data_IF_075625863776
#
_entry.id   IF_075625863776
#
_cell.length_a   1.000
_cell.length_b   1.000
_cell.length_c   1.000
_cell.angle_alpha   90.00
_cell.angle_beta   90.00
_cell.angle_gamma   90.00
#
_symmetry.space_group_name_H-M   'P 1'
#
loop_
_entity.id
_entity.type
_entity.pdbx_description
1 polymer ?
#
# COMPACT_ATOMS: atom_id res chain seq x y z
N UNK A 1 -35.85 -4.99 -21.29
CA UNK A 1 -34.68 -3.43 -21.76
C UNK A 1 -34.30 -3.47 -20.30
N UNK A 2 -33.08 -3.31 -20.48
CA UNK A 2 -32.36 -3.34 -19.55
C UNK A 2 -31.59 -1.82 -19.27
N UNK A 3 -32.32 -1.05 -18.22
CA UNK A 3 -31.75 0.12 -17.51
C UNK A 3 -30.47 0.41 -17.51
N UNK A 4 -29.83 1.74 -17.76
CA UNK A 4 -28.79 2.26 -17.44
C UNK A 4 -28.36 2.58 -15.92
N UNK A 5 -27.16 2.00 -15.52
CA UNK A 5 -27.28 2.13 -13.94
C UNK A 5 -26.60 3.41 -13.42
N UNK A 6 -27.65 3.87 -12.74
CA UNK A 6 -26.82 5.10 -11.92
C UNK A 6 -25.38 5.12 -11.37
N UNK A 7 -25.18 5.96 -10.29
CA UNK A 7 -23.80 6.17 -9.64
C UNK A 7 -24.12 5.31 -8.39
N UNK A 8 -25.26 5.82 -7.82
CA UNK A 8 -26.46 5.07 -6.87
C UNK A 8 -26.24 3.50 -6.17
N UNK A 9 -26.30 3.30 -7.97
CA UNK A 9 -26.82 1.75 -8.28
C UNK A 9 -25.12 0.89 -7.57
N UNK A 10 -23.95 1.77 -7.92
CA UNK A 10 -23.10 1.36 -7.69
C UNK A 10 -22.54 0.21 -6.47
N UNK A 11 -22.80 0.42 -4.95
CA UNK A 11 -23.17 -0.30 -4.54
C UNK A 11 -23.59 -1.60 -4.36
N UNK A 12 -24.77 -1.70 -5.13
CA UNK A 12 -25.77 -2.89 -5.26
C UNK A 12 -25.21 -3.73 -6.01
N UNK A 13 -24.02 -4.11 -6.76
CA UNK A 13 -23.37 -4.41 -7.43
C UNK A 13 -22.49 -5.78 -6.76
N UNK A 14 -22.89 -7.07 -6.95
CA UNK A 14 -21.66 -8.29 -6.80
C UNK A 14 -20.74 -8.15 -7.68
N UNK A 15 -19.93 -7.51 -7.15
CA UNK A 15 -18.38 -7.31 -7.76
C UNK A 15 -17.44 -8.60 -7.50
N UNK A 16 -16.55 -9.57 -8.56
CA UNK A 16 -15.46 -10.18 -8.17
C UNK A 16 -14.16 -9.81 -7.90
N UNK A 17 -14.22 -9.83 -6.73
CA UNK A 17 -12.84 -9.64 -5.93
C UNK A 17 -11.92 -10.24 -5.68
N UNK A 18 -10.26 -9.65 -5.93
CA UNK A 18 -9.13 -10.77 -5.27
C UNK A 18 -9.14 -12.00 -5.93
N UNK A 19 -8.77 -12.29 -7.27
CA UNK A 19 -8.78 -13.85 -7.60
C UNK A 19 -7.29 -14.16 -7.24
N UNK A 20 -7.48 -15.31 -6.68
CA UNK A 20 -6.38 -16.62 -6.45
C UNK A 20 -6.35 -17.40 -6.85
N UNK A 21 -5.36 -17.54 -7.94
CA UNK A 21 -4.99 -18.57 -8.67
C UNK A 21 -3.85 -20.30 -7.47
N UNK A 22 -4.18 -20.94 -8.10
CA UNK A 22 -3.81 -22.41 -7.29
C UNK A 22 -2.22 -22.16 -7.87
N UNK A 23 -1.00 -22.76 -6.93
CA UNK A 23 0.44 -22.84 -7.54
C UNK A 23 0.53 -23.22 -8.55
N UNK A 24 -0.43 -23.96 -9.03
CA UNK A 24 -0.35 -25.62 -10.12
C UNK A 24 -0.61 -24.33 -11.47
N UNK A 25 -1.69 -23.51 -11.29
CA UNK A 25 -2.20 -22.59 -12.25
C UNK A 25 -3.67 -23.11 -12.80
N UNK A 26 -4.32 -24.82 -12.20
CA UNK A 26 -5.36 -25.36 -12.33
C UNK A 26 -6.33 -24.40 -12.33
N UNK A 27 -6.43 -23.74 -10.86
CA UNK A 27 -7.51 -23.44 -9.84
C UNK A 27 -7.54 -21.46 -10.12
N UNK A 28 -8.45 -21.30 -10.06
CA UNK A 28 -8.76 -19.82 -10.16
C UNK A 28 -9.86 -19.89 -9.24
N UNK A 29 -10.03 -18.88 -7.92
CA UNK A 29 -10.90 -18.61 -6.64
C UNK A 29 -11.17 -16.97 -6.80
N UNK A 30 -12.64 -16.86 -6.67
CA UNK A 30 -12.63 -15.27 -6.55
C UNK A 30 -13.75 -15.28 -5.44
N UNK A 31 -14.03 -14.04 -5.02
CA UNK A 31 -14.98 -13.95 -4.32
C UNK A 31 -16.10 -12.85 -4.82
N UNK A 32 -17.25 -13.21 -4.95
CA UNK A 32 -18.08 -11.94 -5.39
C UNK A 32 -18.49 -10.88 -4.28
N UNK A 33 -18.48 -10.04 -3.75
CA UNK A 33 -18.55 -9.24 -2.64
C UNK A 33 -19.50 -7.96 -3.69
N UNK A 34 -20.83 -7.75 -2.19
CA UNK A 34 -21.31 -6.90 -2.10
C UNK A 34 -20.80 -5.67 -1.25
N UNK A 35 -20.93 -4.53 -1.27
CA UNK A 35 -20.48 -3.13 -0.59
C UNK A 35 -21.67 -3.32 0.50
N UNK A 36 -21.13 -3.17 2.00
CA UNK A 36 -22.32 -2.79 3.56
C UNK A 36 -21.49 -0.95 3.30
N UNK A 37 -22.45 -0.13 2.79
CA UNK A 37 -22.55 1.14 2.51
C UNK A 37 -22.90 2.02 4.29
N UNK A 38 -23.23 1.56 4.95
CA UNK A 38 -22.88 1.78 5.77
C UNK A 38 -22.11 1.71 7.20
N UNK A 39 -21.51 0.51 7.12
CA UNK A 39 -20.15 0.37 7.71
C UNK A 39 -18.67 0.88 7.55
N UNK A 40 -19.06 1.10 6.04
CA UNK A 40 -17.76 1.93 5.18
C UNK A 40 -15.98 0.99 5.36
N UNK A 41 -16.29 -0.21 5.38
CA UNK A 41 -15.16 -1.05 5.54
C UNK A 41 -15.87 -2.42 4.92
N UNK A 42 -14.29 -3.00 4.26
CA UNK A 42 -14.32 -4.59 4.30
C UNK A 42 -13.48 -5.45 4.75
N UNK A 43 -14.44 -5.45 5.78
CA UNK A 43 -13.66 -6.92 6.41
C UNK A 43 -13.23 -8.31 6.06
N UNK A 44 -12.66 -7.97 4.73
CA UNK A 44 -13.17 -9.31 3.93
C UNK A 44 -11.45 -10.45 3.60
N UNK A 45 -11.04 -9.82 4.37
CA UNK A 45 -9.27 -10.72 4.52
C UNK A 45 -9.45 -11.89 5.46
N UNK A 46 -10.00 -12.05 6.38
CA UNK A 46 -9.77 -13.06 7.43
C UNK A 46 -10.67 -14.76 6.84
N UNK A 47 -11.97 -13.73 6.15
CA UNK A 47 -12.99 -14.55 5.37
C UNK A 47 -12.31 -15.10 3.75
N UNK A 48 -11.67 -14.68 3.74
CA UNK A 48 -10.57 -15.01 2.16
C UNK A 48 -9.98 -15.90 2.68
N UNK A 49 -8.96 -15.47 3.58
CA UNK A 49 -8.02 -16.72 4.01
C UNK A 49 -8.31 -17.97 4.72
N UNK A 50 -9.72 -17.82 5.36
CA UNK A 50 -10.60 -19.15 5.75
C UNK A 50 -10.71 -20.27 4.04
N UNK A 51 -11.79 -18.91 3.65
CA UNK A 51 -12.11 -20.25 2.35
C UNK A 51 -11.20 -20.29 0.95
N UNK A 52 -9.69 -19.40 1.47
CA UNK A 52 -8.67 -20.02 0.13
C UNK A 52 -7.85 -21.55 0.56
N UNK A 53 -7.68 -21.25 2.16
CA UNK A 53 -7.24 -22.36 2.58
C UNK A 53 -7.94 -23.52 2.58
N UNK A 54 -9.48 -23.44 2.63
CA UNK A 54 -10.40 -24.92 3.09
C UNK A 54 -10.74 -25.05 1.18
N UNK A 55 -10.61 -24.50 0.76
CA UNK A 55 -11.39 -24.57 -1.03
C UNK A 55 -10.14 -24.85 -2.21
N UNK A 56 -9.25 -24.04 -1.64
CA UNK A 56 -7.86 -24.23 -2.89
C UNK A 56 -6.50 -24.81 -2.07
N UNK A 57 -6.36 -24.81 -0.81
CA UNK A 57 -5.13 -25.12 -0.51
C UNK A 57 -4.24 -23.84 -0.59
N UNK A 58 -4.81 -22.80 -0.57
CA UNK A 58 -4.21 -21.57 -0.88
C UNK A 58 -3.70 -20.39 0.25
N UNK A 59 -2.25 -20.77 0.90
CA UNK A 59 -2.43 -19.64 1.93
C UNK A 59 -2.19 -18.43 1.48
N UNK A 60 -2.86 -17.44 1.87
CA UNK A 60 -2.95 -16.07 1.79
C UNK A 60 -1.69 -15.25 2.68
N UNK A 61 -0.51 -14.89 2.04
CA UNK A 61 0.45 -14.05 2.73
C UNK A 61 -0.36 -13.09 3.88
N UNK A 62 0.86 -13.26 4.90
CA UNK A 62 0.26 -12.40 6.26
C UNK A 62 0.39 -11.09 5.85
N UNK A 63 -0.46 -10.44 6.79
CA UNK A 63 0.09 -9.09 6.44
C UNK A 63 1.23 -8.41 7.13
N UNK A 64 1.94 -7.45 6.19
CA UNK A 64 3.31 -6.91 6.40
C UNK A 64 3.57 -6.09 8.36
N UNK A 65 4.28 -6.63 9.09
CA UNK A 65 4.39 -6.07 10.32
C UNK A 65 6.30 -5.49 10.45
N UNK A 66 6.29 -4.83 11.33
CA UNK A 66 7.48 -4.58 11.89
C UNK A 66 8.12 -5.86 12.70
N UNK A 67 9.41 -5.96 12.28
CA UNK A 67 10.17 -7.33 13.04
C UNK A 67 9.86 -7.17 14.59
N UNK A 68 9.71 -7.88 15.18
CA UNK A 68 9.49 -8.31 16.78
C UNK A 68 10.74 -7.75 17.40
N UNK A 69 12.06 -7.66 16.91
CA UNK A 69 13.10 -6.77 17.43
C UNK A 69 13.58 -6.17 16.65
N UNK A 70 14.13 -4.41 17.05
CA UNK A 70 14.27 -3.76 16.17
C UNK A 70 15.81 -3.77 15.68
N UNK A 71 15.73 -3.26 14.19
CA UNK A 71 16.26 -3.65 13.16
C UNK A 71 17.49 -2.43 13.38
N UNK A 72 18.54 -2.02 13.18
CA UNK A 72 19.90 -0.95 13.06
C UNK A 72 20.21 -0.73 11.86
N UNK A 73 19.88 -0.09 10.94
CA UNK A 73 20.80 0.59 9.55
C UNK A 73 21.28 1.58 9.74
N UNK A 74 22.18 2.05 8.25
CA UNK A 74 22.15 3.14 8.15
C UNK A 74 20.73 3.78 7.55
N UNK A 75 20.77 4.57 8.21
CA UNK A 75 19.70 6.21 7.36
C UNK A 75 20.12 7.12 6.49
N UNK A 76 21.15 7.47 6.58
CA UNK A 76 21.31 9.10 5.86
C UNK A 76 21.29 8.45 4.14
N UNK A 77 21.38 7.51 4.13
CA UNK A 77 21.98 7.13 2.58
C UNK A 77 20.14 7.32 2.09
N UNK A 78 19.35 7.23 2.78
CA UNK A 78 17.46 7.52 2.62
C UNK A 78 17.34 8.84 2.45
N UNK A 79 17.89 9.55 2.97
CA UNK A 79 17.28 10.82 3.49
C UNK A 79 17.36 11.74 1.83
N UNK A 80 16.34 12.47 1.97
CA UNK A 80 16.25 13.24 0.03
C UNK A 80 14.42 13.54 -0.01
N UNK A 81 14.49 14.44 -1.37
CA UNK A 81 13.60 14.02 -1.91
C UNK A 81 13.07 13.41 -2.97
N UNK A 82 11.99 12.41 -3.50
CA UNK A 82 11.87 11.76 -3.99
C UNK A 82 10.61 12.43 -4.64
N UNK A 83 10.40 12.52 -6.18
CA UNK A 83 9.35 13.26 -6.56
C UNK A 83 8.96 12.14 -7.99
N UNK A 84 7.82 12.21 -8.24
CA UNK A 84 6.61 11.58 -9.26
C UNK A 84 5.57 12.84 -9.80
N UNK A 85 5.22 12.68 -11.19
CA UNK A 85 4.21 13.92 -11.46
C UNK A 85 2.79 13.95 -10.27
N UNK A 86 2.61 13.23 -9.68
CA UNK A 86 1.50 13.50 -8.41
C UNK A 86 1.72 13.40 -6.77
N UNK A 87 3.20 13.43 -6.78
CA UNK A 87 3.60 13.11 -5.22
C UNK A 87 5.25 14.11 -4.99
N UNK A 88 5.25 14.22 -4.20
CA UNK A 88 6.40 14.62 -3.86
C UNK A 88 6.46 13.84 -2.48
N UNK A 89 8.04 13.48 -1.92
CA UNK A 89 8.39 12.70 -1.14
C UNK A 89 9.55 13.17 -0.30
N UNK A 90 9.40 13.43 0.97
CA UNK A 90 10.80 13.14 1.38
C UNK A 90 10.84 12.91 3.11
N UNK A 91 11.94 12.09 2.92
CA UNK A 91 12.45 11.67 3.62
C UNK A 91 13.61 12.00 5.05
N UNK A 92 13.52 12.55 5.86
CA UNK A 92 14.37 13.29 6.89
C UNK A 92 14.81 12.46 7.91
N UNK A 93 15.73 12.77 8.79
CA UNK A 93 15.56 12.54 9.83
C UNK A 93 14.98 12.82 11.16
N UNK A 94 14.07 12.07 12.26
CA UNK A 94 14.02 12.33 13.20
C UNK A 94 14.77 11.61 14.30
N UNK A 95 15.79 12.03 15.39
CA UNK A 95 16.33 11.65 16.19
C UNK A 95 17.13 10.66 15.35
N UNK A 96 17.00 9.38 15.77
CA UNK A 96 17.42 8.01 15.76
C UNK A 96 16.68 7.19 14.79
N UNK A 97 15.84 8.23 14.07
CA UNK A 97 14.65 7.13 13.06
C UNK A 97 14.38 8.29 11.83
N UNK A 98 13.76 7.74 10.61
CA UNK A 98 13.36 8.73 9.58
C UNK A 98 11.98 8.80 9.64
N UNK A 99 11.45 9.94 9.23
CA UNK A 99 10.18 10.05 9.09
C UNK A 99 9.73 10.36 7.74
N UNK A 100 8.92 9.92 6.56
CA UNK A 100 8.23 10.36 5.51
C UNK A 100 6.98 10.77 5.17
N UNK A 101 7.53 12.61 4.87
CA UNK A 101 6.56 13.29 4.21
C UNK A 101 6.27 12.53 2.97
N UNK A 102 5.07 12.73 2.84
CA UNK A 102 4.26 12.87 1.70
C UNK A 102 3.69 13.97 1.21
N UNK A 103 3.26 14.42 0.23
CA UNK A 103 2.53 15.61 -0.66
C UNK A 103 2.04 15.09 -1.85
N UNK A 104 0.56 15.07 -1.78
CA UNK A 104 0.15 15.30 -3.20
C UNK A 104 0.25 16.69 -3.63
N UNK A 105 0.38 16.05 -5.06
CA UNK A 105 0.91 17.50 -6.14
C UNK A 105 0.01 17.15 -7.19
N UNK A 106 -0.18 18.83 -8.30
CA UNK A 106 -1.05 18.52 -9.18
C UNK A 106 -2.32 19.21 -9.10
N UNK A 107 -3.31 18.56 -9.88
CA UNK A 107 -4.73 19.00 -9.90
C UNK A 107 -5.46 18.04 -9.03
N UNK A 108 -5.21 16.75 -8.59
CA UNK A 108 -5.53 16.59 -7.72
C UNK A 108 -5.39 16.84 -6.28
N UNK A 109 -4.54 17.79 -5.87
CA UNK A 109 -4.69 18.27 -4.57
C UNK A 109 -5.58 19.49 -4.45
N UNK A 110 -5.94 19.84 -5.72
CA UNK A 110 -6.73 21.04 -4.96
C UNK A 110 -8.56 20.28 -4.79
N UNK A 111 -8.43 19.23 -4.89
CA UNK A 111 -9.69 18.49 -4.55
C UNK A 111 -9.66 17.73 -2.86
N UNK A 112 -8.50 18.01 -2.26
CA UNK A 112 -8.52 16.89 -1.05
C UNK A 112 -8.35 17.72 -0.11
N UNK A 113 -8.93 17.47 1.42
CA UNK A 113 -8.94 18.09 2.48
C UNK A 113 -7.45 18.63 3.12
N UNK A 114 -6.64 17.39 3.14
CA UNK A 114 -5.29 17.22 3.52
C UNK A 114 -4.44 16.65 2.63
N UNK A 115 -3.48 17.49 2.12
CA UNK A 115 -2.50 16.99 1.11
C UNK A 115 -0.96 16.59 1.32
N UNK A 116 -1.25 16.46 2.85
CA UNK A 116 0.41 16.39 3.37
C UNK A 116 0.03 15.12 4.79
N UNK A 117 0.96 13.95 4.52
CA UNK A 117 0.37 12.91 5.35
C UNK A 117 1.97 12.66 5.82
N UNK A 118 2.30 12.79 7.13
CA UNK A 118 3.65 12.04 7.68
C UNK A 118 3.50 10.70 8.62
N UNK A 119 4.81 10.16 7.82
CA UNK A 119 4.79 9.01 8.63
C UNK A 119 6.13 9.00 9.24
N UNK A 120 6.29 8.11 10.63
CA UNK A 120 7.48 7.25 11.32
C UNK A 120 7.74 5.77 10.43
N UNK A 121 9.10 5.90 10.37
CA UNK A 121 9.65 5.01 8.96
C UNK A 121 10.29 3.55 10.10
N UNK A 122 9.81 2.60 10.25
CA UNK A 122 10.19 1.52 11.08
C UNK A 122 10.83 0.51 10.54
N UNK A 123 12.57 0.41 10.85
CA UNK A 123 13.60 -0.54 9.85
C UNK A 123 12.80 -1.85 9.82
N UNK A 124 12.71 -2.93 8.96
CA UNK A 124 12.92 -4.02 8.29
C UNK A 124 14.14 -4.79 7.72
N UNK A 125 15.12 -3.96 7.23
CA UNK A 125 16.30 -4.14 6.71
C UNK A 125 17.22 -2.67 6.14
N UNK A 126 18.37 -3.22 5.72
CA UNK A 126 18.85 -1.66 5.27
C UNK A 126 17.97 -0.84 4.18
N UNK A 127 17.40 -1.53 3.53
CA UNK A 127 16.68 -1.05 2.16
C UNK A 127 15.16 -0.57 2.50
N UNK A 128 14.91 -1.71 3.16
CA UNK A 128 12.94 -1.51 3.83
C UNK A 128 12.43 -1.01 4.95
N UNK A 129 11.42 -0.40 5.26
CA UNK A 129 10.85 0.65 5.86
C UNK A 129 9.23 0.13 5.51
N UNK A 130 8.82 0.43 7.34
CA UNK A 130 6.89 0.08 6.95
C UNK A 130 6.80 1.41 7.72
N UNK A 131 5.66 1.94 7.00
CA UNK A 131 4.74 3.30 7.67
C UNK A 131 3.53 2.31 7.75
N UNK A 132 2.68 3.08 9.14
CA UNK A 132 1.36 2.69 8.95
C UNK A 132 0.68 3.92 8.63
N UNK A 133 -0.39 3.16 7.74
CA UNK A 133 -1.23 4.06 7.35
C UNK A 133 -2.55 4.09 7.90
N UNK A 134 -3.24 5.46 8.39
CA UNK A 134 -4.07 5.37 9.52
C UNK A 134 -5.51 5.17 9.23
N UNK A 135 -5.28 5.47 7.86
CA UNK A 135 -7.21 5.67 7.24
C UNK A 135 -7.09 4.34 6.65
N UNK A 136 -6.52 3.52 6.49
CA UNK A 136 -6.21 1.77 5.65
C UNK A 136 -5.91 1.07 6.98
N UNK A 137 -5.25 1.49 8.10
CA UNK A 137 -5.28 0.60 9.32
C UNK A 137 -3.97 -0.67 8.81
N UNK A 138 -3.08 -0.28 8.20
CA UNK A 138 -2.00 -1.31 7.40
C UNK A 138 -0.96 -0.79 7.40
N UNK A 139 0.37 -1.39 7.67
CA UNK A 139 1.32 -1.15 7.66
C UNK A 139 1.78 -1.09 5.76
N UNK A 140 2.19 -0.28 5.49
CA UNK A 140 2.72 0.03 4.15
C UNK A 140 4.23 0.03 4.08
N UNK A 141 5.02 -0.67 2.52
CA UNK A 141 6.44 -0.83 2.66
C UNK A 141 7.03 0.57 1.91
N UNK A 142 7.85 1.01 2.44
CA UNK A 142 8.77 1.99 1.77
C UNK A 142 10.29 1.26 1.51
N UNK A 143 10.78 0.68 0.10
CA UNK A 143 11.61 0.17 -0.10
C UNK A 143 12.84 0.99 -1.15
N UNK A 144 13.85 0.88 -0.71
CA UNK A 144 14.43 1.73 -1.39
C UNK A 144 15.71 0.60 -2.34
N UNK A 145 15.87 1.41 -3.56
CA UNK A 145 16.97 0.31 -4.29
C UNK A 145 17.60 1.69 -5.37
N UNK A 146 19.11 1.18 -6.22
CA UNK A 146 19.75 1.89 -7.20
C UNK A 146 19.20 0.94 -7.71
N UNK A 147 19.09 1.85 -9.52
CA UNK A 147 19.14 1.16 -10.87
C UNK A 147 20.49 0.92 -11.13
N UNK A 148 20.74 0.29 -12.39
CA UNK A 148 21.98 -0.33 -12.77
C UNK A 148 22.83 0.68 -13.05
N UNK A 149 22.43 1.78 -13.37
CA UNK A 149 22.78 3.20 -13.86
C UNK A 149 22.83 4.30 -13.03
N UNK A 150 22.80 3.65 -11.89
CA UNK A 150 23.22 4.64 -10.34
C UNK A 150 22.17 5.42 -9.76
N UNK A 151 20.70 5.58 -10.26
CA UNK A 151 19.53 6.81 -9.79
C UNK A 151 19.02 5.34 -8.63
N UNK A 152 18.88 6.07 -7.57
CA UNK A 152 18.01 5.93 -6.20
C UNK A 152 16.19 6.20 -6.67
N UNK A 153 16.12 5.47 -6.12
CA UNK A 153 14.05 5.28 -6.36
C UNK A 153 13.73 5.04 -4.85
N UNK A 154 12.89 5.66 -4.24
CA UNK A 154 11.91 4.83 -2.97
C UNK A 154 10.55 4.15 -4.32
N UNK A 155 10.18 3.04 -4.05
CA UNK A 155 9.12 2.22 -4.33
C UNK A 155 8.18 2.36 -3.01
N UNK A 156 6.97 3.30 -3.12
CA UNK A 156 5.49 3.62 -2.00
C UNK A 156 4.48 3.35 -2.67
N UNK A 157 3.39 3.00 -2.22
CA UNK A 157 2.33 2.79 -2.92
C UNK A 157 2.00 2.49 -4.35
N UNK A 158 2.60 1.34 -4.40
CA UNK A 158 2.67 0.46 -5.83
C UNK A 158 3.48 1.44 -6.85
N UNK A 159 4.17 2.43 -6.50
CA UNK A 159 5.35 3.41 -7.77
C UNK A 159 6.07 3.58 -6.91
N UNK A 160 7.60 3.76 -8.47
CA UNK A 160 8.77 3.99 -7.96
C UNK A 160 8.86 5.59 -8.63
N UNK A 161 9.63 6.30 -7.28
CA UNK A 161 9.91 7.41 -7.45
C UNK A 161 11.21 7.85 -7.40
N UNK A 162 11.90 8.49 -8.22
CA UNK A 162 13.51 8.64 -8.53
C UNK A 162 13.21 9.59 -7.51
N UNK A 163 14.73 9.72 -6.57
CA UNK A 163 15.36 10.51 -5.87
C UNK A 163 16.08 11.75 -6.78
N UNK A 164 15.40 13.30 -6.23
CA UNK A 164 15.71 14.23 -7.19
C UNK A 164 16.76 15.47 -6.25
N UNK A 165 16.95 15.51 -4.45
CA UNK A 165 17.46 16.06 -3.92
C UNK A 165 18.14 14.62 -2.92
#
# INVERSE_FOLDING_TARGET
>A
MSTHPRVDDVPTFAVPGHPALSPDGDRCLHVLRTTDAEADRDDYEDLFREIFAELAGVRMPEPLRPPARPVRVGLDRHVGTYERASTSMEVFRDGDSLRLRTTVTGPLAEMLPDTVHEYTMVPVDEDQFLVMEPAVGAWMPVTFYDLATGERYVHHEARATPKVS
#
